data_IF_174977727839
#
_entry.id   IF_174977727839
#
_cell.length_a   1.000
_cell.length_b   1.000
_cell.length_c   1.000
_cell.angle_alpha   90.00
_cell.angle_beta   90.00
_cell.angle_gamma   90.00
#
_symmetry.space_group_name_H-M   'P 1'
#
loop_
_entity.id
_entity.type
_entity.pdbx_description
1 polymer ?
#
# COMPACT_ATOMS: atom_id res chain seq x y z
N UNK A 1 3.37 5.37 -24.94
CA UNK A 1 3.58 4.92 -25.21
C UNK A 1 2.53 4.54 -24.07
N UNK A 2 1.81 4.18 -23.91
CA UNK A 2 1.48 3.93 -22.87
C UNK A 2 1.63 2.58 -22.69
N UNK A 3 1.86 1.73 -23.02
CA UNK A 3 2.32 0.22 -23.17
C UNK A 3 3.32 0.02 -21.48
N UNK A 4 4.09 1.42 -21.37
CA UNK A 4 4.80 1.22 -21.30
C UNK A 4 4.71 1.33 -19.66
N UNK A 5 3.33 1.76 -19.05
CA UNK A 5 2.85 1.64 -17.91
C UNK A 5 3.14 0.58 -17.09
N UNK A 6 3.68 0.87 -16.33
CA UNK A 6 3.62 -0.47 -14.74
C UNK A 6 2.01 -1.02 -13.89
N UNK A 7 2.09 -1.95 -14.11
CA UNK A 7 0.75 -2.28 -13.30
C UNK A 7 1.29 -2.69 -11.87
N UNK A 8 0.58 -1.75 -10.91
CA UNK A 8 0.73 -2.03 -9.30
C UNK A 8 -0.27 -2.93 -8.65
N UNK A 9 0.28 -3.82 -8.05
CA UNK A 9 -0.25 -4.98 -7.57
C UNK A 9 -0.37 -5.16 -6.25
N UNK A 10 -1.10 -5.13 -5.36
CA UNK A 10 -0.47 -5.11 -3.91
C UNK A 10 -1.33 -6.19 -3.49
N UNK A 11 -0.81 -7.71 -2.66
CA UNK A 11 -1.27 -8.95 -2.53
C UNK A 11 -0.91 -9.30 -0.91
N UNK A 12 -1.98 -9.89 -0.53
CA UNK A 12 -1.67 -10.21 0.95
C UNK A 12 -2.30 -11.47 0.86
N UNK A 13 -1.14 -12.65 1.45
CA UNK A 13 -0.97 -13.77 1.40
C UNK A 13 -1.50 -14.24 3.30
N UNK A 14 -1.85 -13.29 4.31
CA UNK A 14 -2.22 -13.63 5.31
C UNK A 14 -0.61 -14.03 6.28
N UNK A 15 0.82 -13.77 5.15
CA UNK A 15 1.92 -13.68 5.98
C UNK A 15 2.60 -12.74 5.26
N UNK A 16 4.03 -12.37 5.70
CA UNK A 16 4.83 -11.58 4.77
C UNK A 16 5.40 -12.40 3.97
N UNK A 17 5.43 -12.23 2.60
CA UNK A 17 6.36 -12.85 1.55
C UNK A 17 7.55 -12.38 1.99
N UNK A 18 8.48 -13.66 1.38
CA UNK A 18 9.99 -13.67 1.20
C UNK A 18 10.01 -13.35 -0.30
N UNK A 19 11.26 -12.87 -0.13
CA UNK A 19 11.85 -12.44 -1.23
C UNK A 19 11.77 -12.93 -2.67
N UNK A 20 12.30 -14.36 -2.79
CA UNK A 20 11.86 -15.36 -3.24
C UNK A 20 10.38 -15.31 -3.97
N UNK A 21 9.55 -15.40 -2.98
CA UNK A 21 8.03 -15.45 -2.98
C UNK A 21 7.62 -14.12 -3.77
N UNK A 22 8.28 -13.13 -3.37
CA UNK A 22 7.78 -11.75 -4.26
C UNK A 22 8.05 -11.86 -5.72
N UNK A 23 9.38 -12.00 -5.72
CA UNK A 23 10.08 -11.72 -7.43
C UNK A 23 9.30 -13.07 -7.99
N UNK A 24 8.90 -14.15 -7.58
CA UNK A 24 8.81 -15.28 -8.37
C UNK A 24 6.95 -14.96 -8.83
N UNK A 25 6.14 -14.41 -7.98
CA UNK A 25 5.00 -14.01 -8.10
C UNK A 25 4.98 -12.70 -9.25
N UNK A 26 6.19 -11.36 -9.27
CA UNK A 26 6.00 -10.75 -10.21
C UNK A 26 6.16 -10.97 -11.32
N UNK A 27 7.27 -11.92 -11.72
CA UNK A 27 7.19 -12.90 -12.95
C UNK A 27 6.23 -13.27 -13.48
N UNK A 28 6.05 -13.97 -12.67
CA UNK A 28 4.19 -15.13 -13.40
C UNK A 28 3.65 -13.69 -13.57
N UNK A 29 3.19 -12.96 -12.67
CA UNK A 29 2.22 -11.68 -13.33
C UNK A 29 2.57 -11.23 -14.40
N UNK A 30 3.71 -10.17 -14.69
CA UNK A 30 4.29 -9.89 -15.71
C UNK A 30 4.54 -10.79 -17.28
N UNK A 31 4.30 -12.24 -16.85
CA UNK A 31 4.52 -13.22 -18.02
C UNK A 31 2.99 -12.98 -18.32
N UNK A 32 1.77 -13.26 -17.47
CA UNK A 32 0.83 -13.53 -17.95
C UNK A 32 0.19 -12.21 -17.90
N UNK A 33 1.03 -10.68 -18.16
CA UNK A 33 -0.27 -9.62 -18.42
C UNK A 33 0.88 -9.21 -19.47
N UNK A 34 2.02 -10.07 -19.98
CA UNK A 34 2.46 -8.78 -20.84
C UNK A 34 3.02 -7.68 -20.61
N UNK A 35 3.10 -7.33 -19.48
CA UNK A 35 3.59 -6.15 -19.08
C UNK A 35 4.68 -5.94 -17.98
N UNK A 36 4.92 -5.18 -17.73
CA UNK A 36 6.05 -4.82 -16.26
C UNK A 36 5.03 -4.53 -15.18
N UNK A 37 4.87 -5.44 -13.89
CA UNK A 37 4.29 -5.57 -12.90
C UNK A 37 4.96 -5.24 -11.30
N UNK A 38 4.79 -4.01 -10.92
CA UNK A 38 5.43 -3.96 -9.20
C UNK A 38 4.13 -5.05 -8.15
N UNK A 39 5.04 -5.69 -7.56
CA UNK A 39 4.52 -6.35 -6.79
C UNK A 39 4.79 -5.74 -5.28
N UNK A 40 3.80 -4.99 -4.64
CA UNK A 40 3.75 -4.87 -2.96
C UNK A 40 3.12 -5.69 -2.22
N UNK A 41 3.91 -6.61 -1.31
CA UNK A 41 3.25 -6.78 0.02
C UNK A 41 2.78 -5.93 1.14
N UNK A 42 1.07 -6.35 1.15
CA UNK A 42 0.68 -5.31 1.75
C UNK A 42 0.67 -5.59 3.26
N UNK A 43 1.15 -6.36 3.72
CA UNK A 43 1.41 -7.14 5.45
C UNK A 43 2.71 -6.46 5.74
N UNK A 44 3.38 -5.97 4.99
CA UNK A 44 5.03 -4.78 5.20
C UNK A 44 5.24 -3.37 4.89
N UNK A 45 4.00 -3.40 3.74
CA UNK A 45 3.93 -1.60 3.62
C UNK A 45 3.63 -0.80 5.07
N UNK A 46 4.18 0.54 4.68
CA UNK A 46 3.64 1.30 6.11
C UNK A 46 2.65 1.81 5.73
N UNK A 47 2.34 2.63 7.08
CA UNK A 47 0.68 3.15 6.89
C UNK A 47 0.22 3.72 5.76
N UNK A 48 1.16 4.62 5.21
CA UNK A 48 0.74 5.80 4.52
C UNK A 48 0.27 4.36 2.86
N UNK A 49 0.86 3.77 2.77
CA UNK A 49 1.02 3.15 1.41
C UNK A 49 0.02 2.35 1.58
N UNK A 50 -0.10 1.81 2.31
CA UNK A 50 -1.56 0.78 2.73
C UNK A 50 -2.88 1.91 2.49
N UNK A 51 -2.57 3.03 3.50
CA UNK A 51 -4.32 3.60 2.63
C UNK A 51 -4.21 4.08 1.28
N UNK A 52 -2.97 4.35 0.93
CA UNK A 52 -3.07 4.46 -0.52
C UNK A 52 -3.41 3.15 -1.23
N UNK A 53 -3.85 2.48 -1.03
CA UNK A 53 -3.72 0.85 -1.61
C UNK A 53 -5.39 1.11 -1.17
N UNK A 54 -5.73 1.25 -0.17
CA UNK A 54 -7.09 1.00 0.33
C UNK A 54 -7.68 1.80 -0.48
N UNK A 55 -7.74 3.20 -0.41
CA UNK A 55 -8.40 4.03 -1.25
C UNK A 55 -8.71 4.52 -2.40
N UNK A 56 -7.31 4.11 -3.15
CA UNK A 56 -6.94 4.10 -4.97
C UNK A 56 -7.58 3.14 -5.26
N UNK A 57 -6.84 1.93 -4.92
CA UNK A 57 -6.95 0.31 -5.42
C UNK A 57 -8.43 -0.11 -5.81
N UNK A 58 -8.20 -1.06 -6.29
CA UNK A 58 -9.59 -1.63 -6.30
C UNK A 58 -9.03 -3.33 -6.43
N UNK A 59 -9.75 -3.51 -5.49
CA UNK A 59 -9.91 -5.40 -5.02
C UNK A 59 -10.44 -6.26 -6.18
N UNK A 60 -9.74 -7.09 -6.72
CA UNK A 60 -9.37 -7.88 -7.30
C UNK A 60 -9.74 -9.63 -7.10
N UNK A 61 -9.73 -9.64 -5.79
CA UNK A 61 -9.92 -11.13 -5.14
C UNK A 61 -9.47 -11.04 -3.58
N UNK A 62 -10.64 -11.96 -2.90
CA UNK A 62 -9.96 -12.09 -1.48
C UNK A 62 -11.14 -13.62 -0.83
N UNK A 63 -9.67 -14.32 -0.45
CA UNK A 63 -10.42 -15.69 -0.31
C UNK A 63 -11.06 -15.27 0.98
N UNK A 64 -11.11 -14.49 1.73
CA UNK A 64 -12.28 -14.76 3.09
C UNK A 64 -12.49 -13.11 3.34
N UNK A 65 -13.53 -12.36 2.10
CA UNK A 65 -13.97 -11.38 2.49
C UNK A 65 -13.99 -10.97 4.14
N UNK A 66 -14.77 -11.20 5.23
CA UNK A 66 -14.77 -11.20 6.70
C UNK A 66 -13.83 -10.83 6.83
N UNK A 67 -12.30 -11.42 6.78
CA UNK A 67 -11.45 -11.68 7.74
C UNK A 67 -10.52 -10.63 6.37
N UNK A 68 -10.96 -10.24 5.48
CA UNK A 68 -10.16 -9.12 4.80
C UNK A 68 -10.69 -7.88 5.32
N UNK A 69 -12.12 -7.64 5.34
CA UNK A 69 -12.13 -6.62 5.43
C UNK A 69 -11.95 -5.93 7.14
N UNK A 70 -11.73 -6.81 8.10
CA UNK A 70 -11.24 -6.77 9.64
C UNK A 70 -9.93 -6.33 9.57
N UNK A 71 -9.06 -6.85 8.79
CA UNK A 71 -7.88 -6.26 8.41
C UNK A 71 -7.40 -5.06 7.50
N UNK A 72 -8.46 -4.56 6.58
CA UNK A 72 -8.24 -3.47 5.84
C UNK A 72 -8.84 -2.59 6.84
N UNK A 73 -9.88 -2.54 7.99
CA UNK A 73 -9.89 -1.69 8.69
C UNK A 73 -9.69 -1.50 9.54
N UNK A 74 -8.38 -2.35 10.17
CA UNK A 74 -7.60 -2.19 11.32
C UNK A 74 -6.36 -1.40 10.80
N UNK A 75 -5.92 -1.94 9.53
CA UNK A 75 -4.98 -0.76 8.72
C UNK A 75 -5.29 0.33 8.67
N UNK A 76 -6.52 0.73 8.33
CA UNK A 76 -7.35 2.24 8.00
C UNK A 76 -7.23 2.84 9.36
N UNK A 77 -7.68 2.12 10.52
CA UNK A 77 -7.53 3.09 11.80
C UNK A 77 -5.96 3.37 12.19
N UNK A 78 -4.99 2.45 11.77
CA UNK A 78 -3.53 2.65 12.15
C UNK A 78 -3.64 3.58 11.45
N UNK A 79 -3.64 3.84 10.02
CA UNK A 79 -3.67 5.46 9.44
C UNK A 79 -3.88 6.47 10.46
N UNK A 80 -5.02 6.53 10.58
CA UNK A 80 -5.30 7.57 11.55
C UNK A 80 -4.98 7.90 12.69
N UNK A 81 -4.72 6.84 13.44
CA UNK A 81 -4.07 6.88 14.43
C UNK A 81 -2.75 7.75 14.45
N UNK A 82 -1.75 7.29 13.71
CA UNK A 82 -0.40 7.71 12.74
C UNK A 82 -0.76 9.28 12.35
N UNK A 83 -1.85 9.64 11.49
CA UNK A 83 -2.02 10.91 11.56
C UNK A 83 -2.19 12.16 12.35
N UNK A 84 -2.79 11.20 13.31
CA UNK A 84 -3.39 11.81 15.21
C UNK A 84 -1.90 12.59 15.57
N UNK A 85 -1.23 11.39 15.65
CA UNK A 85 -0.04 11.91 16.03
C UNK A 85 1.13 12.64 15.62
N UNK A 86 1.01 13.07 14.90
CA UNK A 86 1.61 14.19 13.54
C UNK A 86 0.92 15.09 13.69
N UNK A 87 -0.35 15.39 13.75
CA UNK A 87 -0.70 16.78 13.63
C UNK A 87 -0.70 17.73 14.27
N UNK A 88 -0.51 17.81 15.65
CA UNK A 88 0.35 18.20 16.44
C UNK A 88 1.53 19.10 16.19
N UNK A 89 2.31 18.18 15.56
CA UNK A 89 3.95 19.01 15.31
C UNK A 89 3.63 19.67 13.76
N UNK A 90 2.90 18.84 13.27
CA UNK A 90 2.40 19.84 11.64
C UNK A 90 1.98 21.09 12.13
N UNK A 91 1.18 21.17 12.53
CA UNK A 91 0.62 22.56 13.68
C UNK A 91 1.63 23.34 13.64
N UNK A 92 2.25 23.12 14.78
CA UNK A 92 3.39 23.42 15.28
C UNK A 92 4.67 24.10 14.15
N UNK A 93 4.56 23.78 13.23
CA UNK A 93 5.44 23.80 11.96
C UNK A 93 4.84 24.98 11.15
N UNK A 94 3.77 24.93 11.24
CA UNK A 94 3.23 25.74 10.22
C UNK A 94 2.85 27.12 11.20
N UNK A 95 2.47 26.92 12.43
CA UNK A 95 2.23 28.09 13.48
C UNK A 95 3.49 29.12 13.53
N UNK A 96 4.90 28.54 13.23
CA UNK A 96 6.24 29.39 12.94
C UNK A 96 6.35 29.83 11.94
N UNK A 97 5.76 29.56 11.05
CA UNK A 97 5.87 30.08 9.40
C UNK A 97 7.23 29.74 8.91
N UNK A 98 7.49 28.59 9.09
CA UNK A 98 9.21 28.22 8.81
C UNK A 98 8.65 26.70 7.80
N UNK A 99 7.85 27.13 7.22
CA UNK A 99 7.94 25.46 6.34
C UNK A 99 8.88 25.61 5.06
N UNK A 100 9.88 24.91 5.05
CA UNK A 100 10.99 25.01 3.77
C UNK A 100 10.39 23.65 2.62
N UNK A 101 9.77 23.94 1.85
CA UNK A 101 10.30 22.84 0.58
C UNK A 101 11.20 23.11 -0.23
N UNK A 102 12.01 22.37 0.04
CA UNK A 102 13.09 22.43 -0.64
C UNK A 102 13.46 20.86 -1.05
#
# INVERSE_FOLDING_TARGET
MLADSDIDVAIDIGRALTATECWQAMQRLSVSLMRDVDLVDFRTANDVLRHQILTTGRRLFARDDAAQASFEAAALSEYFDFIAQRAPLMRDIVERGRVYAR
#
